data_IF_405310790223
#
_entry.id   IF_405310790223
#
_cell.length_a   1.000
_cell.length_b   1.000
_cell.length_c   1.000
_cell.angle_alpha   90.00
_cell.angle_beta   90.00
_cell.angle_gamma   90.00
#
_symmetry.space_group_name_H-M   'P 1'
#
loop_
_entity.id
_entity.type
_entity.pdbx_description
1 polymer ?
#
# COMPACT_ATOMS: atom_id res chain seq x y z
N UNK A 1 21.10 25.08 58.07
CA UNK A 1 22.50 25.40 57.79
C UNK A 1 22.94 25.70 56.72
N UNK A 2 22.48 27.04 56.41
CA UNK A 2 23.40 27.88 54.98
C UNK A 2 23.31 26.85 53.61
N UNK A 3 22.29 28.14 52.63
CA UNK A 3 22.11 29.51 52.19
C UNK A 3 22.98 29.63 51.33
N UNK A 4 22.45 29.79 49.87
CA UNK A 4 22.21 31.30 49.15
C UNK A 4 23.75 31.40 48.28
N UNK A 5 23.66 31.94 47.05
CA UNK A 5 22.70 32.48 46.64
C UNK A 5 23.11 33.16 44.79
N UNK A 6 22.19 32.92 43.94
CA UNK A 6 22.13 33.73 42.68
C UNK A 6 23.56 34.73 42.10
N UNK A 7 23.08 34.92 40.96
CA UNK A 7 23.54 36.05 40.44
C UNK A 7 24.51 35.82 38.30
N UNK A 8 24.11 36.66 38.01
CA UNK A 8 23.16 37.63 36.88
C UNK A 8 23.28 37.54 35.64
N UNK A 9 22.39 38.03 35.02
CA UNK A 9 22.10 38.25 34.03
C UNK A 9 23.37 39.92 33.15
N UNK A 10 23.91 40.04 31.85
CA UNK A 10 24.27 41.04 31.44
C UNK A 10 24.74 40.65 29.87
N UNK A 11 24.27 40.93 28.91
CA UNK A 11 24.11 42.03 27.57
C UNK A 11 24.99 42.69 27.71
N UNK A 12 25.47 42.67 26.28
CA UNK A 12 25.73 44.15 25.44
C UNK A 12 26.03 43.34 23.35
N UNK A 13 24.97 44.66 23.06
CA UNK A 13 25.05 44.27 21.57
C UNK A 13 26.45 44.97 20.93
N UNK A 14 26.82 44.40 19.73
CA UNK A 14 26.76 45.23 18.52
C UNK A 14 28.26 44.85 17.39
N UNK A 15 27.89 44.43 16.26
CA UNK A 15 28.87 45.40 15.09
C UNK A 15 30.38 45.00 14.75
N UNK A 16 30.47 44.44 13.27
CA UNK A 16 31.93 44.75 12.95
C UNK A 16 32.05 44.05 11.65
N UNK A 17 31.49 44.48 10.74
CA UNK A 17 31.30 44.34 9.30
C UNK A 17 32.97 44.78 9.15
N UNK A 18 33.19 43.58 8.26
CA UNK A 18 34.93 43.53 7.36
C UNK A 18 34.66 42.84 6.72
N UNK A 19 34.50 43.59 5.11
CA UNK A 19 34.97 42.56 3.66
C UNK A 19 36.08 43.19 3.53
N UNK A 20 37.23 42.09 3.46
CA UNK A 20 38.27 42.55 2.70
C UNK A 20 38.33 41.51 1.31
N UNK A 21 38.96 42.27 -0.01
CA UNK A 21 38.80 41.98 -1.13
C UNK A 21 40.01 40.95 -1.56
N UNK A 22 40.29 40.42 -2.31
CA UNK A 22 40.83 39.47 -3.24
C UNK A 22 42.49 39.95 -3.27
N UNK A 23 42.99 38.80 -3.19
CA UNK A 23 44.58 39.19 -4.27
C UNK A 23 44.80 37.38 -4.72
N UNK A 24 44.59 36.76 -5.83
CA UNK A 24 44.57 37.00 -7.12
C UNK A 24 46.19 36.19 -7.13
N UNK A 25 46.19 35.20 -7.23
CA UNK A 25 47.61 34.35 -7.55
C UNK A 25 47.03 32.92 -8.61
N UNK A 26 47.23 33.15 -10.09
CA UNK A 26 47.84 32.38 -11.06
C UNK A 26 47.36 31.02 -11.26
N UNK A 27 46.50 30.42 -12.32
CA UNK A 27 46.38 29.30 -13.26
C UNK A 27 47.49 29.12 -14.34
N UNK A 28 47.76 27.94 -14.17
CA UNK A 28 46.85 26.87 -15.25
C UNK A 28 46.91 25.73 -15.30
N UNK A 29 46.57 24.70 -16.23
CA UNK A 29 46.07 24.54 -17.03
C UNK A 29 45.06 23.31 -17.39
N UNK A 30 43.72 23.74 -17.83
CA UNK A 30 42.91 23.01 -18.48
C UNK A 30 42.83 21.17 -18.56
N UNK A 31 41.26 21.26 -18.24
CA UNK A 31 40.72 20.22 -18.96
C UNK A 31 40.55 18.87 -18.26
N UNK A 32 39.39 18.76 -17.25
CA UNK A 32 38.35 17.39 -17.60
C UNK A 32 36.97 18.04 -16.61
N UNK A 33 35.89 18.59 -17.44
CA UNK A 33 34.68 18.92 -16.83
C UNK A 33 34.20 17.95 -16.34
N UNK A 34 34.42 17.57 -15.53
CA UNK A 34 33.43 16.84 -14.23
C UNK A 34 32.11 17.45 -14.16
N UNK A 35 31.07 16.58 -14.29
CA UNK A 35 29.59 16.87 -13.92
C UNK A 35 29.66 16.45 -12.81
N UNK A 36 28.29 17.28 -12.05
CA UNK A 36 28.55 17.12 -10.34
C UNK A 36 27.76 15.46 -10.43
N UNK A 37 27.92 14.95 -9.62
CA UNK A 37 27.30 13.60 -8.56
C UNK A 37 27.71 12.32 -9.37
N UNK A 38 28.62 11.82 -9.37
CA UNK A 38 28.63 10.42 -9.63
C UNK A 38 28.59 9.70 -7.87
N UNK A 39 27.25 9.34 -7.71
CA UNK A 39 27.47 8.20 -6.34
C UNK A 39 27.56 7.43 -6.30
N UNK A 40 28.76 6.84 -7.50
CA UNK A 40 29.13 5.29 -7.24
C UNK A 40 30.81 5.25 -8.06
N UNK A 41 31.32 4.39 -7.19
CA UNK A 41 32.78 3.82 -7.89
C UNK A 41 32.81 2.76 -8.49
N UNK A 42 33.73 2.60 -9.09
CA UNK A 42 33.77 1.16 -10.56
C UNK A 42 35.07 0.39 -9.29
N UNK A 43 34.64 -0.81 -9.41
CA UNK A 43 35.54 -1.99 -8.62
C UNK A 43 35.75 -3.52 -9.62
N UNK A 44 37.09 -3.85 -9.57
CA UNK A 44 37.27 -5.10 -10.06
C UNK A 44 36.81 -6.18 -9.51
N UNK A 45 36.15 -7.48 -9.58
CA UNK A 45 35.42 -8.64 -9.38
C UNK A 45 36.93 -9.33 -8.27
N UNK A 46 37.86 -9.08 -8.50
CA UNK A 46 38.57 -9.40 -7.77
C UNK A 46 38.73 -8.91 -5.88
N UNK A 47 38.33 -7.58 -5.99
CA UNK A 47 38.14 -6.90 -4.39
C UNK A 47 37.27 -7.64 -4.27
N UNK A 48 35.89 -8.21 -4.97
CA UNK A 48 34.55 -8.54 -3.98
C UNK A 48 34.97 -10.22 -4.03
N UNK A 49 35.57 -10.99 -4.57
CA UNK A 49 35.87 -12.30 -4.39
C UNK A 49 36.73 -12.46 -2.92
N UNK A 50 37.73 -11.62 -2.56
CA UNK A 50 38.54 -11.31 -1.20
C UNK A 50 37.37 -10.76 -0.38
N UNK A 51 36.49 -10.42 -0.35
CA UNK A 51 35.48 -9.71 0.98
C UNK A 51 34.45 -11.12 0.92
N UNK A 52 34.02 -11.58 -0.25
CA UNK A 52 33.40 -13.16 -0.30
C UNK A 52 33.94 -13.96 0.82
N UNK A 53 35.36 -14.28 0.65
CA UNK A 53 36.23 -15.48 0.78
C UNK A 53 36.05 -15.00 2.63
N UNK A 54 36.12 -13.72 3.08
CA UNK A 54 36.49 -13.39 4.92
C UNK A 54 35.13 -13.40 4.81
N UNK A 55 33.72 -13.09 4.16
CA UNK A 55 32.69 -13.64 5.21
C UNK A 55 32.35 -14.98 5.19
N UNK A 56 32.67 -16.01 4.12
CA UNK A 56 32.75 -17.47 4.20
C UNK A 56 33.38 -17.89 5.23
N UNK A 57 35.31 -17.57 5.20
CA UNK A 57 35.80 -17.93 6.48
C UNK A 57 35.30 -17.03 7.81
N UNK A 58 34.60 -16.48 7.97
CA UNK A 58 33.81 -15.71 9.23
C UNK A 58 33.01 -16.77 9.74
N UNK A 59 31.78 -17.11 8.98
CA UNK A 59 30.70 -17.84 8.73
C UNK A 59 31.45 -19.29 9.18
N UNK A 60 32.12 -19.87 8.50
CA UNK A 60 32.82 -21.48 9.02
C UNK A 60 33.16 -21.22 10.04
N UNK A 61 34.52 -20.10 10.52
CA UNK A 61 35.27 -20.19 11.80
C UNK A 61 34.26 -20.18 13.01
N UNK A 62 33.18 -19.00 12.71
CA UNK A 62 31.75 -18.53 14.26
C UNK A 62 30.88 -20.08 14.17
N UNK A 63 30.69 -20.81 12.88
CA UNK A 63 29.72 -21.95 13.05
C UNK A 63 30.28 -23.12 13.40
N UNK A 64 31.56 -23.01 13.35
CA UNK A 64 32.21 -24.25 13.61
C UNK A 64 31.84 -25.53 12.69
N UNK A 65 31.53 -24.97 11.19
CA UNK A 65 31.16 -25.96 10.06
C UNK A 65 31.91 -25.68 8.96
N UNK A 66 32.30 -26.52 8.23
CA UNK A 66 33.00 -27.06 7.10
C UNK A 66 32.79 -25.28 6.23
N UNK A 67 33.47 -25.46 5.12
CA UNK A 67 33.68 -24.43 4.01
C UNK A 67 33.14 -24.59 3.50
N UNK A 68 32.24 -25.58 2.64
CA UNK A 68 30.84 -25.76 1.99
C UNK A 68 29.60 -25.81 2.50
N UNK A 69 30.01 -25.77 3.91
CA UNK A 69 28.73 -25.78 4.39
C UNK A 69 28.12 -24.63 5.08
N UNK A 70 29.12 -23.38 5.33
CA UNK A 70 29.02 -22.18 5.06
C UNK A 70 28.40 -21.59 4.20
N UNK A 71 28.93 -22.00 2.79
CA UNK A 71 28.62 -21.48 1.34
C UNK A 71 27.28 -21.70 1.49
N UNK A 72 26.69 -23.36 1.70
CA UNK A 72 25.10 -23.33 1.42
C UNK A 72 23.85 -22.24 2.48
N UNK A 73 24.71 -22.17 3.54
CA UNK A 73 23.89 -20.97 4.62
C UNK A 73 23.90 -20.00 4.16
N UNK A 74 25.35 -19.52 3.83
CA UNK A 74 25.16 -18.19 3.24
C UNK A 74 24.43 -17.86 1.70
N UNK A 75 24.06 -19.15 0.86
CA UNK A 75 23.23 -18.69 -0.34
C UNK A 75 21.63 -19.16 0.32
N UNK A 76 21.42 -19.52 0.89
CA UNK A 76 20.76 -20.21 1.71
C UNK A 76 19.71 -18.33 2.65
N UNK A 77 20.43 -18.00 3.14
CA UNK A 77 20.58 -16.80 3.53
C UNK A 77 21.07 -15.58 3.03
N UNK A 78 20.53 -15.12 1.89
CA UNK A 78 21.20 -14.51 0.57
C UNK A 78 22.09 -13.43 1.43
N UNK A 79 23.53 -13.82 2.01
CA UNK A 79 24.39 -13.37 2.38
C UNK A 79 24.33 -12.66 3.93
N UNK A 80 23.34 -12.87 4.29
CA UNK A 80 22.74 -12.61 5.66
C UNK A 80 23.29 -13.11 6.91
N UNK A 81 24.91 -12.53 7.25
CA UNK A 81 25.81 -13.34 8.39
C UNK A 81 24.89 -13.67 9.73
N UNK A 82 23.88 -12.49 9.99
CA UNK A 82 23.43 -12.14 11.11
C UNK A 82 22.38 -13.39 11.43
N UNK A 83 21.97 -13.31 10.49
CA UNK A 83 20.05 -13.75 10.53
C UNK A 83 20.65 -15.44 10.67
N UNK A 84 21.65 -15.70 9.71
CA UNK A 84 22.09 -17.02 9.84
C UNK A 84 22.62 -17.41 11.70
N UNK A 85 23.37 -16.45 11.94
CA UNK A 85 23.60 -16.83 13.69
C UNK A 85 22.75 -16.96 14.55
N UNK A 86 21.61 -16.03 14.40
CA UNK A 86 20.56 -15.98 14.96
C UNK A 86 19.75 -17.53 14.82
N UNK A 87 19.37 -17.87 13.80
CA UNK A 87 18.56 -18.93 13.20
C UNK A 87 19.19 -20.06 13.59
N UNK A 88 20.56 -20.34 13.72
CA UNK A 88 21.67 -21.76 13.91
C UNK A 88 22.10 -21.62 15.64
N UNK A 89 21.92 -21.09 16.18
CA UNK A 89 22.10 -20.37 17.87
C UNK A 89 21.22 -20.82 18.14
N UNK A 90 19.73 -20.68 17.69
CA UNK A 90 18.21 -21.22 18.26
C UNK A 90 17.75 -22.42 18.18
N UNK A 91 18.21 -22.91 16.65
CA UNK A 91 17.73 -24.29 16.68
C UNK A 91 18.59 -24.93 15.52
N UNK A 92 19.56 -25.56 15.43
CA UNK A 92 20.94 -26.00 14.63
C UNK A 92 19.93 -27.12 13.58
N UNK A 93 19.25 -27.83 14.33
CA UNK A 93 19.23 -29.23 13.67
C UNK A 93 18.35 -28.96 12.54
N UNK A 94 17.81 -27.69 12.93
CA UNK A 94 16.09 -27.31 11.98
C UNK A 94 16.64 -26.80 10.69
N UNK A 95 17.49 -26.14 10.97
CA UNK A 95 18.45 -25.15 10.02
C UNK A 95 19.41 -26.15 9.09
N UNK A 96 20.36 -27.33 9.66
CA UNK A 96 20.99 -27.89 9.10
C UNK A 96 19.82 -29.12 7.97
N UNK A 97 18.43 -29.31 8.36
CA UNK A 97 17.32 -29.99 7.94
C UNK A 97 16.75 -29.14 6.64
N UNK A 98 16.69 -27.83 7.10
CA UNK A 98 16.19 -27.19 5.97
C UNK A 98 17.12 -26.77 4.68
N UNK A 99 18.23 -26.54 5.38
CA UNK A 99 19.17 -26.01 4.01
C UNK A 99 19.67 -27.67 3.58
N UNK A 100 19.52 -28.77 3.96
CA UNK A 100 20.45 -30.05 3.26
C UNK A 100 21.35 -30.53 3.55
N UNK A 101 21.77 -29.84 5.06
CA UNK A 101 23.07 -29.98 5.26
C UNK A 101 22.87 -31.85 6.31
N UNK A 102 21.89 -32.60 6.22
CA UNK A 102 21.54 -33.44 6.96
C UNK A 102 21.68 -34.52 5.98
N UNK A 103 22.25 -34.70 4.89
CA UNK A 103 22.45 -35.97 3.36
C UNK A 103 24.03 -35.79 3.28
N UNK A 104 24.47 -36.91 3.53
CA UNK A 104 25.81 -37.45 3.24
C UNK A 104 26.23 -36.97 1.76
N UNK A 105 25.47 -36.99 0.86
CA UNK A 105 25.72 -36.35 -0.64
C UNK A 105 26.00 -35.28 -0.97
N UNK A 106 26.98 -34.35 -0.57
CA UNK A 106 27.16 -33.11 -0.25
C UNK A 106 27.95 -32.73 -1.44
N UNK A 107 28.41 -32.39 -2.73
CA UNK A 107 28.99 -32.00 -3.73
C UNK A 107 29.69 -30.65 -3.68
N UNK A 108 30.91 -30.60 -2.87
CA UNK A 108 31.39 -29.51 -2.63
C UNK A 108 32.15 -29.13 -3.64
N UNK A 109 32.70 -27.40 -3.44
CA UNK A 109 33.46 -26.76 -4.46
C UNK A 109 34.72 -27.17 -5.09
N UNK A 110 35.28 -28.60 -3.89
CA UNK A 110 36.53 -28.62 -4.88
C UNK A 110 36.12 -30.61 -6.08
N UNK A 111 34.89 -30.88 -5.48
CA UNK A 111 34.28 -31.78 -6.59
C UNK A 111 33.96 -31.10 -8.00
N UNK A 112 33.21 -30.34 -7.42
CA UNK A 112 32.93 -28.98 -8.95
C UNK A 112 34.66 -28.65 -9.01
N UNK A 113 35.02 -28.22 -8.88
CA UNK A 113 36.48 -28.11 -9.80
C UNK A 113 36.87 -28.84 -10.39
N UNK A 114 37.07 -30.34 -9.41
CA UNK A 114 38.12 -31.13 -10.47
C UNK A 114 36.98 -31.18 -11.81
N UNK A 115 36.01 -31.21 -11.76
CA UNK A 115 34.82 -31.27 -13.18
C UNK A 115 34.82 -30.23 -14.17
N UNK A 116 34.88 -29.05 -13.85
CA UNK A 116 34.57 -28.08 -14.34
C UNK A 116 35.48 -27.16 -14.89
N UNK A 117 35.50 -26.61 -15.74
CA UNK A 117 36.52 -25.28 -16.61
C UNK A 117 36.71 -24.37 -15.82
N UNK A 118 37.97 -23.88 -15.88
CA UNK A 118 38.57 -22.53 -14.66
C UNK A 118 37.66 -21.24 -14.95
N UNK A 119 37.22 -21.09 -16.19
CA UNK A 119 36.05 -20.51 -16.34
C UNK A 119 35.11 -20.20 -15.84
N UNK A 120 34.26 -21.70 -15.88
CA UNK A 120 32.92 -21.74 -15.56
C UNK A 120 32.47 -21.45 -13.86
N UNK A 121 33.21 -21.88 -12.90
CA UNK A 121 32.93 -22.39 -11.63
C UNK A 121 33.15 -21.44 -10.49
N UNK A 122 33.91 -20.20 -10.81
CA UNK A 122 34.27 -19.04 -9.47
C UNK A 122 32.97 -17.89 -9.96
N UNK A 123 32.59 -17.75 -11.06
CA UNK A 123 31.47 -16.68 -11.60
C UNK A 123 30.17 -17.23 -10.71
N UNK A 124 29.34 -18.07 -10.16
CA UNK A 124 27.99 -18.50 -9.91
C UNK A 124 28.34 -17.97 -8.58
N UNK A 125 29.28 -18.17 -7.45
CA UNK A 125 29.21 -18.01 -6.19
C UNK A 125 28.95 -16.52 -5.82
N UNK A 126 30.24 -15.99 -6.66
CA UNK A 126 30.64 -14.40 -6.92
C UNK A 126 29.54 -13.61 -7.13
N UNK A 127 28.55 -14.35 -8.32
CA UNK A 127 27.65 -13.52 -8.55
C UNK A 127 26.23 -13.30 -7.68
N UNK A 128 26.34 -14.72 -6.54
CA UNK A 128 24.90 -14.71 -6.31
C UNK A 128 25.38 -13.23 -4.79
N UNK A 129 26.42 -13.64 -4.61
CA UNK A 129 27.26 -12.65 -3.42
C UNK A 129 26.71 -10.93 -4.04
N UNK A 130 27.44 -10.61 -5.43
CA UNK A 130 26.51 -9.63 -6.00
C UNK A 130 25.20 -9.10 -6.27
N UNK A 131 24.16 -10.07 -6.76
CA UNK A 131 22.96 -9.90 -7.25
C UNK A 131 22.13 -9.72 -5.62
N UNK A 132 22.39 -10.39 -4.35
CA UNK A 132 22.60 -10.21 -2.88
C UNK A 132 22.36 -9.05 -2.42
N UNK A 133 23.65 -8.23 -2.56
CA UNK A 133 24.12 -6.97 -2.41
C UNK A 133 23.67 -5.57 -2.46
N UNK A 134 23.46 -4.91 -1.90
CA UNK A 134 22.63 -3.80 -2.31
C UNK A 134 23.94 -2.70 -2.18
N UNK A 135 24.83 -2.65 -2.07
CA UNK A 135 25.97 -1.92 -2.16
C UNK A 135 26.69 -2.06 -3.90
N UNK A 136 26.66 -3.45 -4.10
CA UNK A 136 27.00 -3.81 -5.35
C UNK A 136 26.32 -3.68 -6.55
N UNK A 137 26.31 -3.74 -7.77
CA UNK A 137 25.72 -3.95 -9.09
C UNK A 137 27.08 -4.78 -10.00
N UNK A 138 26.72 -5.45 -11.03
CA UNK A 138 27.33 -6.04 -12.37
C UNK A 138 27.41 -4.37 -13.32
N UNK A 139 28.04 -4.39 -13.64
CA UNK A 139 28.40 -3.38 -14.92
C UNK A 139 27.29 -4.36 -16.19
N UNK A 140 26.51 -3.77 -16.89
CA UNK A 140 25.34 -4.07 -18.06
C UNK A 140 26.86 -4.87 -19.24
N UNK A 141 27.51 -4.25 -19.56
CA UNK A 141 28.51 -4.80 -20.78
C UNK A 141 28.78 -5.92 -20.75
N UNK A 142 28.64 -6.97 -21.61
CA UNK A 142 29.08 -8.07 -21.94
C UNK A 142 30.55 -8.14 -21.39
N UNK A 143 30.97 -9.27 -20.72
CA UNK A 143 32.46 -9.75 -20.45
C UNK A 143 33.12 -8.33 -20.04
N UNK A 144 32.89 -7.72 -19.35
CA UNK A 144 33.08 -6.29 -18.75
C UNK A 144 33.88 -7.03 -17.23
N UNK A 145 32.94 -7.70 -16.53
CA UNK A 145 33.73 -8.31 -15.04
C UNK A 145 33.59 -7.08 -14.05
N UNK A 146 33.21 -6.04 -14.72
CA UNK A 146 33.67 -5.03 -13.22
C UNK A 146 31.92 -4.54 -12.34
N UNK A 147 32.69 -4.02 -11.41
CA UNK A 147 31.34 -3.88 -10.58
C UNK A 147 31.31 -2.68 -9.96
N UNK A 148 29.67 -1.88 -10.09
CA UNK A 148 29.67 -0.77 -9.78
C UNK A 148 29.28 -0.85 -8.09
N UNK A 149 30.16 -0.42 -7.14
CA UNK A 149 29.70 0.34 -5.82
C UNK A 149 28.90 1.67 -5.75
N UNK A 150 27.94 1.62 -5.54
CA UNK A 150 27.02 3.00 -4.81
C UNK A 150 27.43 3.01 -3.59
N UNK A 151 28.07 4.62 -3.38
CA UNK A 151 28.76 5.12 -2.63
C UNK A 151 27.73 6.14 -1.11
N UNK A 152 26.60 5.89 -1.81
CA UNK A 152 25.22 6.31 -1.02
C UNK A 152 24.80 5.46 0.43
N UNK A 153 25.43 4.04 0.02
CA UNK A 153 25.28 3.28 1.80
C UNK A 153 27.36 3.57 2.04
N UNK A 154 27.21 4.28 3.23
CA UNK A 154 28.21 4.06 3.99
C UNK A 154 27.76 3.22 5.70
N UNK A 155 27.88 2.27 5.63
CA UNK A 155 27.44 1.75 6.47
C UNK A 155 28.53 2.39 7.67
N UNK A 156 28.02 3.01 8.21
CA UNK A 156 29.18 3.23 10.18
C UNK A 156 29.21 2.02 10.41
N UNK A 157 29.99 0.89 10.88
CA UNK A 157 30.37 0.35 11.75
C UNK A 157 30.45 0.54 13.10
N UNK A 158 29.01 0.12 14.03
CA UNK A 158 28.97 1.10 15.55
C UNK A 158 27.53 0.65 15.50
N UNK A 159 26.83 -0.20 16.37
CA UNK A 159 26.02 -0.41 17.06
C UNK A 159 24.76 0.05 16.91
N UNK A 160 24.43 0.96 15.85
CA UNK A 160 23.12 1.38 15.42
C UNK A 160 23.11 0.75 14.35
N UNK A 161 23.60 0.02 13.73
CA UNK A 161 23.09 -0.57 12.06
C UNK A 161 21.53 -1.60 12.40
N UNK A 162 21.68 -2.51 13.72
CA UNK A 162 20.40 -3.15 13.86
C UNK A 162 19.06 -2.24 13.73
N UNK A 163 19.03 -0.67 14.10
CA UNK A 163 18.21 0.37 14.13
C UNK A 163 17.87 0.70 12.98
N UNK A 164 18.70 0.75 11.76
CA UNK A 164 18.43 1.63 10.66
C UNK A 164 17.75 0.17 9.87
N UNK A 165 18.10 -0.75 10.33
CA UNK A 165 17.69 -2.28 9.05
C UNK A 165 16.33 -2.54 9.10
N UNK A 166 15.95 -2.40 10.83
CA UNK A 166 15.04 -2.42 11.24
C UNK A 166 14.39 -1.43 11.07
N UNK A 167 14.12 -0.24 10.76
CA UNK A 167 13.57 0.66 10.42
C UNK A 167 13.07 0.82 8.78
N UNK A 168 14.11 0.24 8.02
CA UNK A 168 13.73 0.02 6.40
C UNK A 168 12.93 -1.45 6.63
N UNK A 169 13.36 -2.28 7.48
CA UNK A 169 12.32 -3.76 7.14
C UNK A 169 11.20 -3.01 7.97
N UNK A 170 11.03 -2.01 8.94
CA UNK A 170 9.37 -1.60 9.62
C UNK A 170 8.58 -0.95 8.60
N UNK A 171 9.50 -0.17 7.82
CA UNK A 171 8.70 0.67 6.54
C UNK A 171 8.63 0.26 5.54
N UNK A 172 8.98 -0.63 5.11
CA UNK A 172 8.85 -1.86 4.19
C UNK A 172 7.65 -2.75 4.76
N UNK A 173 7.27 -3.25 5.78
CA UNK A 173 6.66 -3.74 6.24
C UNK A 173 5.18 -2.73 6.22
N UNK A 174 5.29 -1.87 6.86
CA UNK A 174 4.54 -0.68 6.58
C UNK A 174 3.52 -0.60 5.27
N UNK A 175 4.67 -0.25 4.12
CA UNK A 175 3.94 -0.30 2.77
C UNK A 175 3.43 -1.39 2.48
N UNK A 176 4.00 -2.34 2.89
CA UNK A 176 3.18 -3.42 2.25
C UNK A 176 2.01 -3.90 2.55
N UNK A 177 1.86 -3.72 4.25
CA UNK A 177 0.55 -3.81 5.15
C UNK A 177 -0.48 -2.66 4.71
N UNK A 178 -0.17 -1.67 4.25
CA UNK A 178 -0.88 -0.46 3.66
C UNK A 178 -1.67 -0.89 2.33
N UNK A 179 -0.59 -2.04 1.47
CA UNK A 179 -1.23 -1.89 -0.29
C UNK A 179 -1.65 -2.99 0.37
N UNK A 180 -1.77 -4.16 1.06
CA UNK A 180 -2.37 -5.35 1.58
C UNK A 180 -3.84 -4.77 1.91
N UNK A 181 -3.93 -4.09 3.17
CA UNK A 181 -5.34 -3.12 3.52
C UNK A 181 -6.01 -2.90 2.26
N UNK A 182 -5.33 -2.05 1.30
CA UNK A 182 -6.34 -1.10 0.01
C UNK A 182 -6.95 -2.67 -0.92
N UNK A 183 -5.78 -3.12 -1.06
CA UNK A 183 -6.01 -4.16 -2.54
C UNK A 183 -6.70 -4.97 -2.31
N UNK A 184 -6.96 -6.10 -0.71
CA UNK A 184 -7.95 -6.49 -0.45
C UNK A 184 -8.85 -6.20 -0.55
N UNK A 185 -9.43 -4.88 -0.19
CA UNK A 185 -10.75 -4.14 -0.08
C UNK A 185 -11.46 -3.88 -1.53
N UNK A 186 -10.35 -3.32 -2.32
CA UNK A 186 -10.54 -3.40 -3.93
C UNK A 186 -11.14 -4.52 -4.52
N UNK A 187 -10.66 -5.59 -4.24
CA UNK A 187 -11.06 -6.44 -4.77
C UNK A 187 -12.26 -7.17 -4.37
N UNK A 188 -12.39 -6.81 -2.98
CA UNK A 188 -13.60 -7.44 -2.26
C UNK A 188 -14.90 -6.45 -2.43
N UNK A 189 -14.29 -5.70 -2.95
CA UNK A 189 -15.74 -4.68 -3.64
C UNK A 189 -16.17 -4.79 -5.12
N UNK A 190 -14.75 -5.20 -5.59
CA UNK A 190 -14.77 -5.94 -7.01
C UNK A 190 -15.51 -7.09 -7.42
N UNK A 191 -15.46 -8.07 -6.28
CA UNK A 191 -16.11 -9.77 -6.36
C UNK A 191 -17.75 -9.27 -6.34
N UNK A 192 -17.49 -8.57 -4.67
CA UNK A 192 -19.61 -8.03 -4.22
C UNK A 192 -19.96 -7.56 -5.65
N UNK A 193 -19.52 -6.38 -6.29
CA UNK A 193 -20.27 -5.83 -7.56
C UNK A 193 -20.34 -7.11 -8.52
N UNK A 194 -19.28 -8.09 -8.37
CA UNK A 194 -19.52 -9.51 -10.08
C UNK A 194 -20.79 -9.92 -9.26
N UNK A 195 -21.10 -10.54 -8.07
CA UNK A 195 -22.21 -11.00 -7.39
C UNK A 195 -23.45 -10.13 -7.62
N UNK A 196 -23.40 -8.72 -7.11
CA UNK A 196 -24.64 -8.47 -7.38
C UNK A 196 -25.44 -8.11 -8.98
N UNK A 197 -24.28 -8.37 -9.78
CA UNK A 197 -24.57 -8.19 -10.80
C UNK A 197 -25.18 -9.86 -11.19
N UNK A 198 -24.68 -10.27 -10.94
CA UNK A 198 -25.41 -12.14 -11.16
C UNK A 198 -26.15 -11.95 -10.20
N UNK A 199 -27.04 -11.90 -9.17
CA UNK A 199 -27.87 -11.68 -8.84
C UNK A 199 -29.28 -10.75 -9.24
N UNK A 200 -28.99 -9.89 -10.11
CA UNK A 200 -29.43 -8.94 -11.05
C UNK A 200 -30.10 -9.97 -11.67
N UNK A 201 -28.89 -10.38 -12.43
CA UNK A 201 -29.35 -11.56 -14.43
C UNK A 201 -29.98 -12.65 -13.48
N UNK A 202 -29.87 -13.49 -12.63
CA UNK A 202 -30.30 -14.32 -12.33
C UNK A 202 -31.99 -14.00 -11.82
N UNK A 203 -32.66 -13.11 -10.70
CA UNK A 203 -33.98 -12.58 -10.41
C UNK A 203 -34.61 -12.36 -11.92
N UNK A 204 -34.03 -11.82 -13.41
CA UNK A 204 -34.31 -11.93 -14.86
C UNK A 204 -34.37 -13.34 -14.95
N UNK A 205 -33.72 -14.10 -15.16
CA UNK A 205 -33.76 -15.31 -15.48
C UNK A 205 -34.79 -16.67 -15.50
N UNK A 206 -34.58 -16.09 -13.78
CA UNK A 206 -35.96 -16.72 -12.84
C UNK A 206 -37.19 -16.47 -12.96
N UNK A 207 -37.26 -15.21 -13.66
CA UNK A 207 -38.05 -14.40 -13.81
C UNK A 207 -38.71 -13.74 -12.33
N UNK A 208 -38.43 -13.48 -11.18
CA UNK A 208 -38.75 -13.32 -9.78
C UNK A 208 -39.76 -12.21 -9.62
N UNK A 209 -38.94 -11.29 -10.26
CA UNK A 209 -40.03 -9.58 -10.51
C UNK A 209 -41.46 -10.10 -10.87
N UNK A 210 -41.27 -10.92 -11.90
CA UNK A 210 -42.46 -11.13 -13.04
C UNK A 210 -43.35 -12.36 -11.97
N UNK A 211 -42.66 -12.89 -11.23
CA UNK A 211 -43.65 -13.73 -10.56
C UNK A 211 -44.34 -12.82 -9.32
N UNK A 212 -43.85 -12.07 -8.72
CA UNK A 212 -44.29 -11.20 -7.56
C UNK A 212 -45.36 -10.51 -8.49
N UNK A 213 -45.32 -9.95 -9.41
CA UNK A 213 -45.85 -9.13 -10.22
C UNK A 213 -47.74 -9.80 -10.34
N UNK A 214 -47.54 -11.21 -10.91
CA UNK A 214 -48.15 -11.65 -11.21
C UNK A 214 -49.27 -12.50 -9.64
N UNK A 215 -48.28 -12.81 -8.66
CA UNK A 215 -48.89 -12.73 -7.32
C UNK A 215 -49.50 -11.43 -6.36
N UNK A 216 -49.22 -9.92 -6.37
CA UNK A 216 -49.67 -9.47 -6.37
C UNK A 216 -50.74 -8.56 -7.48
N UNK A 217 -51.20 -9.86 -8.58
CA UNK A 217 -51.73 -8.77 -9.33
C UNK A 217 -51.69 -7.49 -10.04
N UNK A 218 -50.88 -7.15 -10.24
CA UNK A 218 -50.33 -5.91 -10.62
C UNK A 218 -50.27 -6.03 -11.72
N UNK A 219 -51.03 -4.34 -12.45
CA UNK A 219 -51.29 -4.34 -13.88
C UNK A 219 -50.37 -3.78 -14.42
N UNK A 220 -48.65 -2.79 -13.96
CA UNK A 220 -48.49 -2.61 -14.42
C UNK A 220 -46.39 -2.70 -13.99
N UNK A 221 -46.12 -2.68 -14.62
CA UNK A 221 -44.94 -3.31 -14.93
C UNK A 221 -43.47 -2.24 -14.05
N UNK A 222 -44.00 -1.03 -13.92
CA UNK A 222 -43.78 -0.17 -13.62
C UNK A 222 -43.30 -0.29 -12.04
N UNK A 223 -44.81 -0.72 -11.44
CA UNK A 223 -45.01 -0.97 -9.86
C UNK A 223 -43.66 -1.74 -9.02
N UNK A 224 -42.79 -2.57 -10.00
CA UNK A 224 -41.49 -3.14 -9.46
C UNK A 224 -40.34 -2.64 -9.88
N UNK A 225 -40.21 -1.74 -10.95
CA UNK A 225 -38.79 -1.10 -11.25
C UNK A 225 -38.08 -0.84 -9.86
N UNK A 226 -38.95 -0.70 -8.78
CA UNK A 226 -37.58 -0.03 -7.57
C UNK A 226 -36.99 -1.13 -7.37
N UNK A 227 -37.04 -2.37 -7.55
CA UNK A 227 -36.16 -3.53 -7.30
C UNK A 227 -35.15 -3.30 -8.15
N UNK A 228 -35.30 -2.89 -9.57
CA UNK A 228 -34.32 -3.07 -10.14
C UNK A 228 -33.09 -1.77 -10.42
N UNK A 229 -34.24 -0.61 -9.39
CA UNK A 229 -33.40 0.67 -9.79
C UNK A 229 -32.39 0.10 -8.04
N UNK A 230 -32.89 -0.60 -7.14
CA UNK A 230 -32.00 -0.53 -5.89
C UNK A 230 -30.74 -1.69 -6.26
N UNK A 231 -30.88 -2.91 -6.66
CA UNK A 231 -29.72 -3.04 -7.54
C UNK A 231 -28.67 -2.59 -8.40
N UNK A 232 -29.20 -1.46 -9.54
CA UNK A 232 -28.42 -0.89 -10.38
C UNK A 232 -27.92 -0.13 -9.75
N UNK A 233 -28.68 0.60 -8.34
CA UNK A 233 -27.75 1.35 -6.85
C UNK A 233 -26.41 0.86 -6.15
N UNK A 234 -26.81 -0.59 -5.98
CA UNK A 234 -25.86 -1.25 -5.47
C UNK A 234 -24.68 -1.41 -6.38
N UNK A 235 -24.73 -1.51 -7.41
CA UNK A 235 -23.92 -1.90 -8.15
C UNK A 235 -22.66 -0.52 -8.59
N UNK A 236 -23.64 0.31 -8.70
CA UNK A 236 -22.62 2.01 -8.99
C UNK A 236 -21.65 2.01 -7.31
N UNK A 237 -23.12 2.00 -6.35
CA UNK A 237 -21.89 1.99 -5.06
C UNK A 237 -20.82 1.34 -5.01
N UNK A 238 -21.11 -0.14 -5.59
CA UNK A 238 -19.98 -0.97 -5.31
C UNK A 238 -18.25 -0.52 -6.07
N UNK A 239 -18.85 0.06 -7.36
CA UNK A 239 -18.09 0.77 -7.81
C UNK A 239 -17.19 1.72 -7.28
N UNK A 240 -18.22 2.54 -7.02
CA UNK A 240 -17.60 4.11 -6.28
C UNK A 240 -16.75 3.42 -5.05
N UNK A 241 -16.97 2.51 -4.40
CA UNK A 241 -16.32 2.02 -3.05
C UNK A 241 -14.76 1.47 -3.36
N UNK A 242 -14.96 0.58 -4.79
CA UNK A 242 -13.77 0.09 -5.31
C UNK A 242 -12.98 1.02 -5.68
N UNK A 243 -13.13 2.15 -6.33
CA UNK A 243 -12.12 3.49 -6.30
C UNK A 243 -11.92 4.04 -5.35
N UNK A 244 -12.37 4.36 -4.01
CA UNK A 244 -12.64 5.21 -3.21
C UNK A 244 -11.11 4.21 -2.54
N UNK A 245 -11.30 3.25 -2.15
CA UNK A 245 -9.99 2.66 -1.66
C UNK A 245 -8.97 2.98 -2.52
N UNK A 246 -8.88 2.88 -4.05
CA UNK A 246 -7.40 3.31 -4.70
C UNK A 246 -7.14 4.76 -4.42
N UNK A 247 -8.14 5.49 -3.80
CA UNK A 247 -8.05 7.17 -3.47
C UNK A 247 -7.55 7.12 -2.61
N UNK A 248 -8.15 6.39 -1.44
CA UNK A 248 -7.64 6.41 -0.21
C UNK A 248 -6.20 5.69 0.09
N UNK A 249 -5.65 5.15 -1.07
CA UNK A 249 -3.97 4.24 -0.82
C UNK A 249 -3.31 5.74 -1.40
N UNK A 250 -3.54 6.47 -2.56
CA UNK A 250 -2.54 7.32 -2.19
C UNK A 250 -3.02 8.85 -1.56
N UNK A 251 -4.02 9.12 -0.68
CA UNK A 251 -3.70 10.07 0.36
C UNK A 251 -2.96 10.24 0.88
N UNK A 252 -1.98 11.53 1.04
CA UNK A 252 -0.68 11.51 1.71
C UNK A 252 -0.98 11.64 3.17
N UNK A 253 0.09 10.83 3.77
CA UNK A 253 -0.17 10.27 5.85
C UNK A 253 -0.02 11.19 6.27
N UNK A 254 0.75 12.70 5.97
CA UNK A 254 0.81 13.80 6.33
C UNK A 254 -0.89 14.65 6.71
N UNK A 255 -1.66 14.20 5.75
CA UNK A 255 -3.08 14.83 5.75
C UNK A 255 -4.00 14.59 6.61
N UNK A 256 -4.02 14.08 8.02
CA UNK A 256 -4.56 13.93 8.71
C UNK A 256 -5.74 13.89 9.18
N UNK A 257 -6.21 15.17 8.86
CA UNK A 257 -7.82 15.45 8.74
C UNK A 257 -8.29 15.24 7.38
N UNK A 258 -7.59 14.96 6.29
CA UNK A 258 -8.21 14.39 5.32
C UNK A 258 -8.73 13.08 5.42
N UNK A 259 -7.59 12.25 5.88
CA UNK A 259 -7.61 10.72 5.74
C UNK A 259 -8.84 10.50 6.80
N UNK A 260 -9.30 11.12 8.59
CA UNK A 260 -9.86 11.19 9.13
C UNK A 260 -11.47 10.91 8.28
N UNK A 261 -11.35 12.85 7.82
CA UNK A 261 -12.67 13.13 6.98
C UNK A 261 -13.13 12.12 5.86
N UNK A 262 -12.02 11.32 5.09
CA UNK A 262 -12.12 10.31 3.92
C UNK A 262 -12.91 9.10 4.67
N UNK A 263 -12.56 8.84 5.97
CA UNK A 263 -12.66 7.34 6.72
C UNK A 263 -13.96 7.16 6.54
N UNK A 264 -14.73 8.70 7.46
CA UNK A 264 -15.96 8.64 8.08
C UNK A 264 -16.71 8.33 7.03
N UNK A 265 -16.38 9.42 6.12
CA UNK A 265 -17.44 9.35 4.61
C UNK A 265 -17.34 7.90 3.99
N UNK A 266 -16.48 6.99 3.89
CA UNK A 266 -16.21 5.39 3.80
C UNK A 266 -17.06 4.77 4.29
N UNK A 267 -16.88 4.68 5.56
CA UNK A 267 -17.57 3.82 6.94
C UNK A 267 -19.01 4.30 6.27
N UNK A 268 -19.54 5.02 6.39
CA UNK A 268 -20.99 5.83 6.56
C UNK A 268 -21.39 5.08 4.73
N UNK A 269 -20.79 5.11 4.05
CA UNK A 269 -21.51 4.66 2.56
C UNK A 269 -20.61 3.01 2.50
N UNK A 270 -19.94 2.43 3.39
CA UNK A 270 -19.98 0.92 3.16
C UNK A 270 -20.60 0.48 3.84
N UNK A 271 -21.46 0.76 5.52
CA UNK A 271 -22.26 0.29 6.38
C UNK A 271 -24.23 0.48 5.81
N UNK A 272 -24.28 1.50 5.21
CA UNK A 272 -25.18 2.45 3.76
C UNK A 272 -26.02 0.84 3.36
N UNK A 273 -24.68 0.97 2.19
CA UNK A 273 -24.23 -0.32 1.31
C UNK A 273 -24.97 -1.61 1.43
N UNK A 274 -23.75 -2.56 2.41
CA UNK A 274 -24.40 -3.42 3.33
C UNK A 274 -25.57 -3.68 3.58
N UNK A 275 -26.34 -2.78 4.11
CA UNK A 275 -28.16 -2.52 4.46
C UNK A 275 -28.87 -3.24 3.55
N UNK A 276 -28.22 -2.08 2.51
CA UNK A 276 -29.45 -2.10 1.24
C UNK A 276 -29.16 -3.36 0.71
N UNK A 277 -28.11 -3.93 0.63
CA UNK A 277 -27.21 -5.11 -0.33
C UNK A 277 -28.25 -6.52 0.62
N UNK A 278 -27.66 -6.31 1.65
CA UNK A 278 -28.45 -7.39 2.30
C UNK A 278 -30.81 -7.78 2.34
N UNK A 279 -30.80 -6.32 2.59
CA UNK A 279 -32.15 -6.09 2.08
C UNK A 279 -33.15 -6.49 1.32
N UNK A 280 -32.21 -6.28 0.23
CA UNK A 280 -32.23 -6.41 -1.13
C UNK A 280 -32.48 -8.02 -1.48
N UNK A 281 -31.64 -8.46 -1.25
CA UNK A 281 -31.34 -10.10 -1.24
C UNK A 281 -32.19 -10.96 -0.19
N UNK A 282 -32.76 -10.23 1.05
CA UNK A 282 -33.80 -11.39 1.64
C UNK A 282 -35.09 -11.19 1.39
N UNK A 283 -35.79 -9.70 1.64
CA UNK A 283 -36.76 -9.53 1.64
C UNK A 283 -37.93 -9.84 -0.10
N UNK A 284 -37.31 -9.96 -0.73
CA UNK A 284 -37.83 -10.26 -2.44
C UNK A 284 -38.23 -11.74 -1.83
N UNK A 285 -36.93 -12.99 -1.21
CA UNK A 285 -37.49 -13.97 -1.38
C UNK A 285 -38.86 -14.22 0.06
N UNK A 286 -38.94 -13.23 1.11
CA UNK A 286 -39.92 -13.63 2.36
C UNK A 286 -40.88 -13.03 1.21
N UNK A 287 -41.46 -11.80 0.47
CA UNK A 287 -42.12 -11.61 -0.56
C UNK A 287 -42.81 -12.59 -1.07
N UNK A 288 -41.67 -13.44 -1.71
CA UNK A 288 -42.65 -14.46 -2.70
C UNK A 288 -42.61 -15.78 -2.42
N UNK A 289 -42.05 -15.69 -1.18
CA UNK A 289 -42.88 -17.18 -0.26
C UNK A 289 -43.81 -17.03 1.03
N UNK A 290 -44.41 -15.73 0.81
CA UNK A 290 -45.48 -15.32 2.21
C UNK A 290 -46.85 -16.27 1.31
N UNK A 291 -47.45 -16.18 3.32
CA UNK A 291 -48.75 -16.59 2.80
C UNK A 291 -49.36 -14.82 3.18
N UNK A 292 -49.26 -13.48 3.07
CA UNK A 292 -49.56 -13.09 2.90
C UNK A 292 -48.42 -11.48 2.14
N UNK A 293 -48.70 -11.98 1.07
CA UNK A 293 -47.65 -11.33 0.22
C UNK A 293 -47.73 -9.20 0.04
N UNK A 294 -49.04 -9.27 -0.20
CA UNK A 294 -49.30 -7.72 -0.26
C UNK A 294 -48.88 -6.58 0.95
N UNK A 295 -49.13 -7.36 2.22
CA UNK A 295 -48.74 -6.95 3.64
C UNK A 295 -47.61 -6.47 3.52
N UNK A 296 -46.90 -7.42 3.44
CA UNK A 296 -45.46 -7.63 3.44
C UNK A 296 -44.52 -6.98 2.12
N UNK A 297 -45.13 -7.12 0.91
CA UNK A 297 -44.60 -6.03 -0.11
C UNK A 297 -45.10 -4.39 0.11
N UNK A 298 -45.80 -4.23 0.55
CA UNK A 298 -45.93 -2.68 1.30
C UNK A 298 -45.03 -2.10 1.85
N UNK A 299 -44.28 -2.98 2.68
CA UNK A 299 -43.14 -2.70 3.34
C UNK A 299 -41.77 -2.85 3.20
N UNK A 300 -41.91 -4.16 1.91
CA UNK A 300 -40.65 -4.15 1.42
C UNK A 300 -40.56 -3.40 0.14
N UNK A 301 -41.21 -2.36 -0.43
CA UNK A 301 -41.63 -1.55 -1.34
C UNK A 301 -40.92 -0.05 -0.41
N UNK A 302 -41.27 0.57 0.88
CA UNK A 302 -41.02 1.68 1.40
C UNK A 302 -39.61 1.65 1.70
N UNK A 303 -39.48 0.48 2.42
CA UNK A 303 -38.35 0.38 3.69
C UNK A 303 -37.15 0.07 2.05
N UNK A 304 -37.05 -0.59 0.98
CA UNK A 304 -36.21 -0.59 -0.45
C UNK A 304 -36.04 0.60 -0.87
N UNK A 305 -36.89 1.20 -1.09
CA UNK A 305 -36.63 2.86 -1.73
C UNK A 305 -35.89 3.72 -0.96
N UNK A 306 -36.25 3.70 0.62
CA UNK A 306 -35.73 4.53 1.85
C UNK A 306 -34.35 4.46 1.44
N UNK A 307 -33.93 2.81 1.56
CA UNK A 307 -32.45 2.55 2.16
C UNK A 307 -31.66 3.16 0.93
N UNK A 308 -32.37 2.63 -0.16
CA UNK A 308 -31.76 3.04 -1.16
C UNK A 308 -31.36 4.75 -1.97
N UNK A 309 -32.42 5.25 -1.29
CA UNK A 309 -32.11 6.82 -1.32
C UNK A 309 -30.99 7.12 -0.22
N UNK A 310 -31.15 6.44 0.98
CA UNK A 310 -30.14 6.71 2.00
C UNK A 310 -28.60 6.56 1.48
N UNK A 311 -28.37 5.50 1.05
CA UNK A 311 -27.61 4.55 0.36
C UNK A 311 -26.95 6.05 -0.90
N UNK A 312 -28.04 6.40 -1.74
CA UNK A 312 -27.31 6.92 -2.96
C UNK A 312 -26.30 8.14 -1.95
N UNK A 313 -27.31 8.72 -1.02
CA UNK A 313 -26.64 10.34 -0.22
C UNK A 313 -25.67 10.32 0.02
N UNK A 314 -25.00 8.89 0.59
CA UNK A 314 -23.65 8.82 1.36
C UNK A 314 -22.88 8.83 0.29
N UNK A 315 -23.13 8.17 -0.88
CA UNK A 315 -21.98 8.04 -2.17
C UNK A 315 -21.59 9.64 -2.69
N UNK A 316 -23.09 10.18 -3.13
CA UNK A 316 -23.25 11.48 -3.53
C UNK A 316 -21.83 12.07 -2.88
N UNK A 317 -22.41 12.12 -1.31
CA UNK A 317 -21.14 13.00 -0.61
C UNK A 317 -19.89 12.05 -0.61
N UNK A 318 -19.48 11.00 -0.90
CA UNK A 318 -18.53 10.18 -1.47
C UNK A 318 -17.68 11.09 -2.19
N UNK A 319 -18.48 10.87 -3.36
CA UNK A 319 -18.32 11.18 -4.93
C UNK A 319 -17.94 12.61 -4.97
N UNK A 320 -18.76 13.62 -3.96
CA UNK A 320 -18.32 14.87 -4.44
C UNK A 320 -17.09 15.36 -3.41
N UNK A 321 -17.20 14.75 -2.46
CA UNK A 321 -15.73 15.00 -1.26
C UNK A 321 -14.28 14.59 -2.62
N UNK A 322 -14.35 13.53 -3.22
CA UNK A 322 -13.35 13.01 -4.52
C UNK A 322 -12.98 14.09 -5.23
N UNK A 323 -14.58 14.79 -5.93
CA UNK A 323 -14.17 15.76 -7.10
C UNK A 323 -13.61 17.33 -6.51
N UNK A 324 -13.79 17.52 -5.06
CA UNK A 324 -13.16 18.76 -4.36
C UNK A 324 -12.25 18.64 -3.93
N UNK A 325 -11.26 17.07 -3.84
CA UNK A 325 -10.20 16.78 -3.32
C UNK A 325 -10.32 17.05 -1.63
N UNK A 326 -11.01 16.74 -1.23
CA UNK A 326 -11.65 16.95 0.35
C UNK A 326 -11.11 18.63 0.37
N UNK A 327 -11.79 19.41 0.07
CA UNK A 327 -10.96 21.33 0.07
C UNK A 327 -11.97 21.56 1.89
N UNK A 328 -12.92 20.51 2.40
CA UNK A 328 -13.40 21.31 3.25
C UNK A 328 -12.94 20.64 4.86
N UNK A 329 -12.11 20.14 4.82
CA UNK A 329 -11.15 20.18 5.65
C UNK A 329 -10.52 20.96 5.79
N UNK A 330 -9.71 21.85 5.14
CA UNK A 330 -9.54 23.26 5.25
C UNK A 330 -10.07 24.69 5.87
N UNK A 331 -11.39 24.34 5.54
CA UNK A 331 -12.43 25.08 6.13
C UNK A 331 -13.24 24.54 7.41
N UNK A 332 -13.07 23.81 8.03
CA UNK A 332 -13.23 23.54 9.26
C UNK A 332 -11.94 23.72 10.29
N UNK A 333 -11.05 23.79 9.53
CA UNK A 333 -9.91 24.66 10.53
C UNK A 333 -10.36 26.23 10.98
N UNK A 334 -10.59 26.85 9.88
CA UNK A 334 -11.28 28.51 9.99
C UNK A 334 -12.37 28.63 10.61
N UNK A 335 -13.58 27.50 10.76
CA UNK A 335 -14.68 27.31 11.32
C UNK A 335 -14.90 27.17 13.09
N UNK A 336 -13.67 26.30 13.24
CA UNK A 336 -13.61 25.84 14.74
C UNK A 336 -13.02 27.35 15.57
N UNK A 337 -12.31 28.25 14.78
CA UNK A 337 -12.24 29.79 15.17
C UNK A 337 -13.27 30.61 15.62
N UNK A 338 -14.70 30.49 14.65
CA UNK A 338 -15.52 31.42 15.46
C UNK A 338 -16.62 30.37 15.41
N UNK A 339 -16.68 29.29 15.98
CA UNK A 339 -17.67 28.10 16.46
C UNK A 339 -17.22 28.55 18.24
N UNK A 340 -16.24 28.83 18.91
CA UNK A 340 -15.87 29.05 19.92
C UNK A 340 -16.46 30.54 20.24
N UNK A 341 -17.22 31.53 19.46
CA UNK A 341 -17.39 32.81 19.70
C UNK A 341 -19.00 32.70 19.64
N UNK A 342 -19.71 31.83 18.65
CA UNK A 342 -20.92 31.89 18.71
C UNK A 342 -21.24 30.87 19.30
N UNK A 343 -21.94 30.40 20.61
CA UNK A 343 -23.04 29.06 21.20
C UNK A 343 -23.33 30.22 21.96
N UNK A 344 -24.69 31.03 21.80
CA UNK A 344 -25.74 31.43 22.58
C UNK A 344 -26.66 31.62 21.33
N UNK A 345 -28.31 30.79 21.39
CA UNK A 345 -29.18 30.98 20.64
C UNK A 345 -29.92 29.77 19.53
N UNK A 346 -30.40 29.24 19.67
CA UNK A 346 -31.62 28.65 19.06
C UNK A 346 -32.19 27.86 18.22
N UNK A 347 -32.93 26.90 17.74
CA UNK A 347 -33.34 26.54 16.47
C UNK A 347 -33.79 26.95 15.36
N UNK A 348 -34.14 26.25 14.06
CA UNK A 348 -35.30 26.31 13.26
C UNK A 348 -34.69 25.25 12.34
N UNK A 349 -35.88 24.17 11.91
CA UNK A 349 -36.16 23.57 10.66
C UNK A 349 -35.58 24.23 9.20
N UNK A 350 -35.40 23.50 7.96
CA UNK A 350 -35.01 23.44 7.03
C UNK A 350 -34.87 22.56 6.17
N UNK A 351 -36.20 22.26 5.43
CA UNK A 351 -36.17 21.52 4.53
C UNK A 351 -35.84 22.01 2.71
N UNK A 352 -35.04 21.62 2.10
CA UNK A 352 -34.69 21.52 0.68
C UNK A 352 -34.57 20.56 -0.22
N UNK A 353 -35.68 19.97 -0.98
CA UNK A 353 -35.54 20.40 -2.20
C UNK A 353 -34.60 19.18 -3.36
N UNK A 354 -34.68 18.18 -3.50
CA UNK A 354 -34.46 17.53 -4.53
C UNK A 354 -34.10 17.91 -5.93
N UNK A 355 -33.35 18.28 -6.60
CA UNK A 355 -33.52 18.17 -8.04
C UNK A 355 -32.69 17.28 -8.77
N UNK A 356 -33.42 16.12 -9.75
CA UNK A 356 -33.12 15.45 -10.28
C UNK A 356 -32.37 15.48 -11.05
N UNK A 357 -31.19 15.40 -11.75
CA UNK A 357 -30.64 14.99 -12.88
C UNK A 357 -30.19 13.52 -13.90
N UNK A 358 -31.39 13.48 -14.37
CA UNK A 358 -31.06 12.33 -15.52
C UNK A 358 -29.98 13.00 -15.99
N UNK A 359 -29.25 11.69 -16.08
CA UNK A 359 -27.89 11.15 -16.74
C UNK A 359 -28.52 9.76 -17.53
N UNK A 360 -28.68 9.89 -18.82
CA UNK A 360 -28.87 8.12 -19.25
C UNK A 360 -27.19 7.80 -19.66
N UNK A 361 -26.61 6.57 -19.01
CA UNK A 361 -25.65 5.97 -19.32
C UNK A 361 -25.76 4.94 -19.39
N UNK A 362 -26.35 4.60 -20.65
CA UNK A 362 -26.66 2.94 -21.58
C UNK A 362 -25.92 1.86 -21.02
N UNK A 363 -26.05 0.64 -20.68
CA UNK A 363 -25.47 -0.32 -20.40
C UNK A 363 -24.40 -0.89 -21.61
N UNK A 364 -24.48 -0.29 -22.69
CA UNK A 364 -23.31 -1.12 -23.58
C UNK A 364 -22.55 -0.38 -23.50
N UNK A 365 -21.24 0.28 -22.69
CA UNK A 365 -20.33 0.38 -22.92
C UNK A 365 -19.13 -0.40 -21.58
N UNK A 366 -20.06 -1.32 -21.48
CA UNK A 366 -18.76 -2.88 -20.74
C UNK A 366 -18.20 -3.20 -21.56
N UNK A 367 -17.63 -3.03 -22.71
CA UNK A 367 -16.98 -4.11 -24.07
C UNK A 367 -16.21 -2.65 -24.77
N UNK A 368 -15.56 -1.80 -24.35
CA UNK A 368 -14.15 -1.74 -24.92
C UNK A 368 -13.55 -0.54 -24.51
N UNK A 369 -12.44 -1.22 -24.54
CA UNK A 369 -10.67 0.04 -24.19
C UNK A 369 -10.77 0.47 -22.79
N UNK A 370 -9.41 0.90 -21.97
CA UNK A 370 -8.47 1.41 -21.15
C UNK A 370 -8.72 2.85 -20.72
N UNK A 371 -9.05 3.13 -19.95
CA UNK A 371 -9.06 4.87 -19.26
C UNK A 371 -7.28 5.08 -19.38
N UNK A 372 -7.21 5.95 -20.76
CA UNK A 372 -5.86 6.51 -20.57
C UNK A 372 -6.41 8.15 -19.50
N UNK A 373 -5.46 7.83 -18.72
CA UNK A 373 -5.57 9.26 -17.78
C UNK A 373 -3.67 9.76 -17.68
N UNK A 374 -3.75 10.88 -18.78
CA UNK A 374 -3.06 11.75 -18.35
C UNK A 374 -3.19 12.93 -17.24
#
# INVERSE_FOLDING_TARGET
MYSDDDDLYTDDTSNGDIGFNYEDDELPDEATKEAPGKNYSVMHADVIRQKQEEDISWISNVLAVSRDSAIILLLHYNWNAYKIQEDWFADEEKVRKAVGLSCNALVGQDMINAFASEEGNSSYLLRSYIEDNKEFKWCPAPDCGLILRFAGYVLYKGDRADDNCNLERNTARKHLAKYTHYYERWVANHRSMDKAVESMKNMEIYGQVEGLRFILCLADEKELKFIKDAWEKIIECRRVLKWSYAFGYYLPENEHGKIQFFEYLQGEAESGLESLHRYAEEELQICLNSENPLTNFKIFREELKKQTTATANYFESLATTFKNGLSEVHSQGAANINRERATDGHDEQKYASTTTLHNEFSLYDYFSEPAQFC
#
